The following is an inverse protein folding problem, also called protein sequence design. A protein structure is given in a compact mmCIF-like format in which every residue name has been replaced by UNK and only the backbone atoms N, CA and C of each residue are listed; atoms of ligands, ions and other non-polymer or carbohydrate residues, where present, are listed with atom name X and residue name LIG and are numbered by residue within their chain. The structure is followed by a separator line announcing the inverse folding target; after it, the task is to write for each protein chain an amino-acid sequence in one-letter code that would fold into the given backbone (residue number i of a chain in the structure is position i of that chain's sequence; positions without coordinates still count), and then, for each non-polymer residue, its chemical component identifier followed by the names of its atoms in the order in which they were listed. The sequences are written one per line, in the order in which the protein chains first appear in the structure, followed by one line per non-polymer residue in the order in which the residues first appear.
data_IF_248084742991
#
_entry.id   IF_248084742991
#
_cell.length_a   1.000
_cell.length_b   1.000
_cell.length_c   1.000
_cell.angle_alpha   90.00
_cell.angle_beta   90.00
_cell.angle_gamma   90.00
#
_symmetry.space_group_name_H-M   'P 1'
#
loop_
_entity.id
_entity.type
_entity.pdbx_description
1 polymer ?
#
# COMPACT_ATOMS: atom_id res chain seq x y z
N UNK A 1 35.93 -39.95 -32.51
CA UNK A 1 35.60 -38.67 -33.10
C UNK A 1 33.97 -38.87 -31.74
N UNK A 2 34.10 -38.12 -30.14
CA UNK A 2 32.86 -38.25 -29.92
C UNK A 2 32.23 -36.78 -30.33
N UNK A 3 31.05 -36.48 -30.44
CA UNK A 3 30.59 -35.34 -30.70
C UNK A 3 29.68 -34.80 -29.50
N UNK A 4 30.41 -33.96 -28.74
CA UNK A 4 30.12 -33.38 -27.32
C UNK A 4 28.49 -32.71 -27.51
N UNK A 5 27.90 -32.84 -27.55
CA UNK A 5 26.02 -32.28 -27.00
C UNK A 5 25.87 -31.81 -26.16
N UNK A 6 26.29 -30.04 -26.38
CA UNK A 6 25.82 -29.19 -25.83
C UNK A 6 24.42 -28.79 -25.44
N UNK A 7 23.92 -29.22 -24.00
CA UNK A 7 22.69 -28.71 -23.55
C UNK A 7 22.55 -27.15 -23.19
N UNK A 8 21.94 -26.48 -24.05
CA UNK A 8 22.14 -25.39 -23.59
C UNK A 8 20.13 -24.77 -23.10
N UNK A 9 20.63 -25.08 -21.72
CA UNK A 9 19.34 -25.05 -20.68
C UNK A 9 18.62 -23.65 -20.87
N UNK A 10 17.72 -23.14 -21.49
CA UNK A 10 17.31 -21.95 -21.25
C UNK A 10 16.29 -21.87 -19.88
N UNK A 11 17.09 -20.88 -19.54
CA UNK A 11 16.36 -20.56 -18.31
C UNK A 11 15.36 -19.45 -18.36
N UNK A 12 13.90 -20.40 -18.17
CA UNK A 12 12.64 -19.61 -18.23
C UNK A 12 12.76 -18.38 -16.95
N UNK A 13 12.76 -17.35 -17.02
CA UNK A 13 12.75 -16.23 -15.62
C UNK A 13 11.12 -16.24 -15.88
N UNK A 14 11.00 -17.18 -15.16
CA UNK A 14 9.48 -16.37 -14.62
C UNK A 14 9.36 -14.84 -13.96
N UNK A 15 9.00 -13.94 -15.21
CA UNK A 15 8.37 -12.43 -14.45
C UNK A 15 7.04 -12.77 -14.38
N UNK A 16 7.48 -12.14 -13.02
CA UNK A 16 6.12 -11.85 -12.51
C UNK A 16 5.65 -10.40 -13.33
N UNK A 17 4.25 -11.46 -13.56
CA UNK A 17 3.62 -10.58 -14.78
C UNK A 17 2.47 -9.10 -13.97
N UNK A 18 2.96 -8.12 -13.85
CA UNK A 18 1.92 -7.10 -13.72
C UNK A 18 1.13 -6.47 -14.34
N UNK A 19 0.05 -6.14 -13.64
CA UNK A 19 -1.56 -6.46 -13.96
C UNK A 19 -1.97 -5.21 -13.38
N UNK A 20 -2.65 -4.59 -14.59
CA UNK A 20 -3.86 -3.53 -14.06
C UNK A 20 -4.98 -4.11 -13.09
N UNK A 21 -4.98 -3.67 -12.40
CA UNK A 21 -6.16 -3.63 -11.41
C UNK A 21 -6.82 -2.42 -11.41
N UNK A 22 -8.73 -2.84 -11.43
CA UNK A 22 -9.35 -1.50 -11.16
C UNK A 22 -10.46 -2.00 -10.58
N UNK A 23 -10.80 -0.97 -9.49
CA UNK A 23 -11.71 -0.76 -8.40
C UNK A 23 -13.00 -0.19 -8.76
N UNK A 24 -14.09 -0.63 -9.26
CA UNK A 24 -15.33 0.38 -9.77
C UNK A 24 -15.85 1.37 -8.22
N UNK A 25 -15.88 0.06 -7.58
CA UNK A 25 -16.94 0.78 -6.33
C UNK A 25 -15.99 1.57 -5.09
N UNK A 26 -14.34 1.24 -5.51
CA UNK A 26 -13.38 2.00 -4.79
C UNK A 26 -12.87 3.17 -5.45
N UNK A 27 -13.21 2.89 -6.77
CA UNK A 27 -13.02 4.40 -7.78
C UNK A 27 -11.48 4.72 -7.86
N UNK A 28 -10.81 3.34 -7.83
CA UNK A 28 -9.11 3.38 -8.14
C UNK A 28 -9.09 2.37 -9.20
N UNK A 29 -7.43 2.48 -9.63
CA UNK A 29 -6.63 1.40 -10.44
C UNK A 29 -5.30 1.84 -10.23
N UNK A 30 -4.68 0.53 -10.01
CA UNK A 30 -2.93 0.57 -9.81
C UNK A 30 -2.67 -0.73 -10.21
N UNK A 31 -1.37 -0.89 -10.73
CA UNK A 31 -0.51 -1.90 -10.74
C UNK A 31 0.11 -2.90 -9.78
N UNK A 32 -0.43 -3.89 -10.25
CA UNK A 32 0.20 -4.88 -9.05
C UNK A 32 0.48 -5.89 -9.60
N UNK A 33 1.39 -7.01 -8.71
CA UNK A 33 2.46 -8.14 -9.47
C UNK A 33 1.95 -9.47 -9.06
N UNK A 34 0.14 -9.60 -9.50
CA UNK A 34 -0.83 -10.60 -9.49
C UNK A 34 -1.89 -10.03 -9.11
N UNK A 35 -3.13 -11.33 -8.49
CA UNK A 35 -4.52 -10.72 -8.26
C UNK A 35 -4.85 -10.58 -6.93
N UNK A 36 -5.58 -9.29 -6.42
CA UNK A 36 -5.52 -9.21 -5.60
C UNK A 36 -6.89 -10.39 -5.13
N UNK A 37 -6.67 -10.76 -3.54
CA UNK A 37 -7.60 -10.88 -2.57
C UNK A 37 -8.27 -10.13 -1.94
N UNK A 38 -9.75 -9.82 -1.94
CA UNK A 38 -10.60 -9.06 -1.14
C UNK A 38 -11.00 -9.06 -0.11
N UNK A 39 -11.06 -8.40 1.49
CA UNK A 39 -11.31 -8.35 2.15
C UNK A 39 -12.29 -7.36 3.14
N UNK A 40 -13.61 -7.27 3.18
CA UNK A 40 -14.44 -6.22 4.16
C UNK A 40 -14.41 -6.07 5.67
N UNK A 41 -13.86 -5.43 6.12
CA UNK A 41 -14.00 -5.40 7.72
C UNK A 41 -14.61 -4.15 7.76
N UNK A 42 -15.48 -4.16 9.14
CA UNK A 42 -16.40 -2.87 9.30
C UNK A 42 -16.14 -2.93 11.29
N UNK A 43 -15.29 -1.70 11.49
CA UNK A 43 -14.89 -0.93 12.96
C UNK A 43 -16.29 -0.25 13.46
N UNK A 44 -16.75 -0.32 14.45
CA UNK A 44 -17.31 0.94 15.32
C UNK A 44 -16.59 1.45 16.05
N UNK A 45 -16.68 2.99 15.50
CA UNK A 45 -15.67 4.62 16.50
C UNK A 45 -16.74 5.23 16.67
N UNK A 46 -16.54 6.39 17.64
CA UNK A 46 -17.31 7.36 17.90
C UNK A 46 -17.63 8.01 17.09
N UNK A 47 -17.32 7.90 15.74
CA UNK A 47 -17.58 8.62 14.44
C UNK A 47 -18.78 7.72 14.01
N UNK A 48 -19.20 6.45 14.19
CA UNK A 48 -19.75 5.42 13.41
C UNK A 48 -19.21 4.38 13.18
N UNK A 49 -19.73 3.73 12.48
CA UNK A 49 -19.09 2.46 11.80
C UNK A 49 -18.61 2.74 10.37
N UNK A 50 -17.07 2.77 10.52
CA UNK A 50 -16.34 2.14 9.15
C UNK A 50 -16.12 1.36 8.92
N UNK A 51 -16.52 1.06 7.40
CA UNK A 51 -16.35 -0.13 6.49
C UNK A 51 -14.98 0.00 5.39
N UNK A 52 -14.02 -0.98 5.61
CA UNK A 52 -12.81 -1.01 5.30
C UNK A 52 -12.95 -2.09 4.00
N UNK A 53 -12.68 -1.56 2.77
CA UNK A 53 -12.26 -2.66 2.03
C UNK A 53 -10.76 -2.72 1.95
N UNK A 54 -9.88 -3.86 1.30
CA UNK A 54 -8.48 -3.61 1.82
C UNK A 54 -9.09 -5.14 0.85
N UNK A 55 -7.90 -4.67 -0.41
CA UNK A 55 -7.51 -5.59 -1.40
C UNK A 55 -5.79 -5.59 -1.35
N UNK A 56 -5.39 -7.31 -1.26
CA UNK A 56 -4.25 -7.41 -0.61
C UNK A 56 -3.85 -8.72 -1.60
N UNK A 57 -2.24 -8.55 -1.90
CA UNK A 57 -1.69 -10.07 -2.32
C UNK A 57 -0.25 -10.15 -1.45
N UNK A 58 -0.42 -11.31 -0.68
CA UNK A 58 0.58 -11.72 0.32
C UNK A 58 1.58 -12.78 -0.91
N UNK A 59 3.25 -12.55 -0.60
CA UNK A 59 3.35 -13.47 -1.08
C UNK A 59 4.72 -14.23 0.16
N UNK A 60 4.81 -15.43 -0.13
CA UNK A 60 5.19 -16.88 0.91
C UNK A 60 6.49 -17.10 0.24
N UNK A 61 7.10 -16.76 -0.78
CA UNK A 61 8.83 -16.43 -1.13
C UNK A 61 9.47 -15.42 -0.67
N UNK A 62 10.47 -16.35 -0.24
CA UNK A 62 11.62 -15.86 0.45
C UNK A 62 12.18 -14.97 -0.30
N UNK A 63 12.10 -15.03 -1.70
CA UNK A 63 12.95 -14.37 -2.92
C UNK A 63 11.96 -13.03 -3.18
N UNK A 64 10.79 -12.79 -2.84
CA UNK A 64 10.15 -11.75 -3.19
C UNK A 64 10.37 -9.97 -2.63
N UNK A 65 10.66 -9.39 -3.21
CA UNK A 65 11.12 -7.99 -2.47
C UNK A 65 9.93 -7.84 -1.88
N UNK A 66 8.29 -7.84 -1.88
CA UNK A 66 8.00 -7.42 -0.87
C UNK A 66 7.09 -8.61 -0.63
N UNK A 67 6.69 -8.54 0.93
CA UNK A 67 5.85 -9.75 1.29
C UNK A 67 4.50 -9.23 1.38
N UNK A 68 4.00 -8.35 0.92
CA UNK A 68 2.85 -7.69 0.81
C UNK A 68 2.89 -6.21 0.24
N UNK A 69 1.45 -6.24 -0.50
CA UNK A 69 0.86 -5.56 -1.71
C UNK A 69 -0.17 -4.82 -1.20
N UNK A 70 -0.89 -3.74 -1.12
CA UNK A 70 -2.45 -3.51 -0.42
C UNK A 70 -2.84 -2.18 -0.80
N UNK A 71 -4.23 -2.36 -0.97
CA UNK A 71 -4.69 -1.22 -1.30
C UNK A 71 -5.60 -1.15 -0.09
N UNK A 72 -6.50 0.06 0.23
CA UNK A 72 -7.61 -0.31 1.26
C UNK A 72 -8.05 1.14 0.72
N UNK A 73 -9.50 1.17 1.42
CA UNK A 73 -9.99 2.92 1.62
C UNK A 73 -11.64 2.16 2.45
N UNK A 74 -11.85 3.06 2.71
CA UNK A 74 -12.85 3.69 3.69
C UNK A 74 -13.83 4.68 3.26
N UNK A 75 -14.81 5.35 3.45
CA UNK A 75 -15.95 6.28 3.53
C UNK A 75 -15.71 7.14 4.70
N UNK A 76 -15.60 7.92 5.20
CA UNK A 76 -16.02 8.53 6.37
C UNK A 76 -17.55 9.12 6.28
N UNK A 77 -18.29 9.53 7.59
CA UNK A 77 -19.47 10.08 7.69
C UNK A 77 -19.25 11.32 7.37
N UNK A 78 -20.38 11.57 7.02
CA UNK A 78 -20.26 13.49 6.10
C UNK A 78 -20.07 14.00 7.56
N UNK A 79 -19.60 15.31 7.08
CA UNK A 79 -19.53 16.29 8.34
C UNK A 79 -18.12 16.07 8.96
N UNK A 80 -17.69 14.78 8.77
CA UNK A 80 -16.05 14.36 9.74
C UNK A 80 -15.05 14.59 8.79
N UNK A 81 -14.86 15.15 8.12
CA UNK A 81 -13.25 14.70 7.40
C UNK A 81 -13.97 16.66 6.22
N UNK A 82 -13.04 17.26 6.75
CA UNK A 82 -12.88 18.80 5.68
C UNK A 82 -11.44 18.68 5.01
N UNK A 83 -11.60 18.47 3.58
CA UNK A 83 -10.64 18.56 2.66
C UNK A 83 -10.52 19.80 2.42
N UNK A 84 -11.21 20.81 2.51
CA UNK A 84 -11.06 22.04 2.44
C UNK A 84 -10.58 23.20 3.58
N UNK A 85 -9.66 22.46 4.84
CA UNK A 85 -8.95 22.86 5.69
C UNK A 85 -7.33 22.55 5.78
N UNK A 86 -6.52 22.93 5.72
CA UNK A 86 -5.35 22.20 5.51
C UNK A 86 -4.86 21.57 6.81
N UNK A 87 -5.54 22.74 7.68
CA UNK A 87 -5.21 22.08 9.21
C UNK A 87 -5.80 21.08 9.44
N UNK A 88 -6.95 21.00 9.31
CA UNK A 88 -7.93 19.56 9.51
C UNK A 88 -7.21 18.16 8.62
N UNK A 89 -6.65 18.77 7.45
CA UNK A 89 -5.92 17.49 6.82
C UNK A 89 -4.72 17.13 7.68
N UNK A 90 -3.89 17.66 8.20
CA UNK A 90 -2.91 17.28 9.12
C UNK A 90 -2.94 16.88 10.08
N UNK A 91 -3.78 17.35 10.38
CA UNK A 91 -4.41 16.35 11.91
C UNK A 91 -4.87 15.19 11.92
N UNK A 92 -5.75 14.85 10.56
CA UNK A 92 -6.20 13.39 10.27
C UNK A 92 -4.87 12.52 9.64
N UNK A 93 -4.26 12.98 8.74
CA UNK A 93 -2.75 12.42 8.65
C UNK A 93 -2.27 11.97 10.16
N UNK A 94 -1.91 12.72 10.59
CA UNK A 94 -0.71 12.87 11.99
C UNK A 94 -1.76 11.52 12.76
N UNK A 95 -3.07 11.87 13.53
CA UNK A 95 -4.14 10.51 14.43
C UNK A 95 -3.85 9.21 13.49
N UNK A 96 -4.25 9.61 12.05
CA UNK A 96 -3.49 8.26 11.34
C UNK A 96 -2.41 7.55 11.48
N UNK A 97 -1.13 8.16 11.38
CA UNK A 97 0.37 7.67 11.07
C UNK A 97 0.67 7.42 12.59
N UNK A 98 -0.25 8.33 13.79
CA UNK A 98 0.26 7.56 15.26
C UNK A 98 -0.54 6.09 15.77
N UNK A 99 -1.51 6.24 14.81
CA UNK A 99 -2.78 5.21 15.11
C UNK A 99 -1.64 4.00 14.29
N UNK A 100 -1.22 4.46 12.95
CA UNK A 100 -0.13 3.14 12.60
C UNK A 100 1.17 2.82 13.16
N UNK A 101 1.59 3.58 13.66
CA UNK A 101 2.72 3.75 14.58
C UNK A 101 2.66 2.52 15.71
N UNK A 102 1.19 2.83 16.90
CA UNK A 102 0.96 1.86 17.74
C UNK A 102 0.45 0.42 17.65
N UNK A 103 -0.24 0.51 16.13
CA UNK A 103 -1.22 -0.66 15.72
C UNK A 103 0.11 -1.93 15.40
N UNK A 104 1.35 -1.74 15.21
CA UNK A 104 2.47 -2.78 14.74
C UNK A 104 3.45 -2.27 16.05
N UNK A 105 3.15 -1.70 16.81
CA UNK A 105 4.31 -1.69 18.45
C UNK A 105 5.34 -1.07 17.18
N UNK A 106 5.88 -0.18 16.22
CA UNK A 106 6.30 0.39 15.07
C UNK A 106 7.26 1.01 15.54
N UNK A 107 8.13 1.73 14.98
CA UNK A 107 9.56 2.96 14.85
C UNK A 107 8.95 3.57 13.85
N UNK A 108 8.25 5.09 13.64
CA UNK A 108 8.23 6.09 12.88
C UNK A 108 9.83 6.14 12.40
N UNK A 109 10.39 6.51 11.21
CA UNK A 109 11.60 6.55 10.77
C UNK A 109 11.26 8.18 10.09
N UNK A 110 10.56 8.42 9.15
CA UNK A 110 10.10 9.75 8.44
C UNK A 110 8.65 9.42 8.01
N UNK A 111 8.00 10.41 7.53
CA UNK A 111 7.01 10.78 7.28
C UNK A 111 7.01 12.34 6.20
N UNK A 112 6.30 11.90 5.32
CA UNK A 112 6.13 13.31 4.12
C UNK A 112 4.94 13.83 3.45
N UNK A 113 4.54 14.62 3.24
CA UNK A 113 3.43 15.35 2.56
C UNK A 113 3.58 14.68 1.40
N UNK A 114 2.50 14.40 0.81
CA UNK A 114 2.42 13.77 -0.69
C UNK A 114 1.14 14.30 -1.36
N UNK A 115 1.04 14.57 -2.71
CA UNK A 115 -0.54 15.06 -3.55
C UNK A 115 -0.07 13.84 -4.86
N UNK A 116 -1.56 13.61 -4.81
CA UNK A 116 -1.99 13.05 -6.01
C UNK A 116 -3.56 13.88 -6.66
N UNK A 117 -2.74 14.83 -7.89
CA UNK A 117 -3.83 15.91 -8.48
C UNK A 117 -4.20 16.55 -7.63
N UNK A 118 -5.50 17.08 -6.94
CA UNK A 118 -5.90 17.45 -5.94
C UNK A 118 -6.08 16.83 -4.54
N UNK A 119 -5.93 15.83 -4.76
CA UNK A 119 -6.11 15.27 -3.29
C UNK A 119 -4.67 15.40 -2.54
N UNK A 120 -4.92 15.50 -1.03
CA UNK A 120 -3.73 16.09 -0.15
C UNK A 120 -3.68 14.23 0.20
N UNK A 121 -1.98 14.14 0.62
CA UNK A 121 -1.93 12.85 1.27
C UNK A 121 -0.39 12.75 1.56
N UNK A 122 -0.53 11.68 2.63
CA UNK A 122 0.92 11.77 3.34
C UNK A 122 1.65 10.10 3.35
N UNK A 123 3.22 10.21 2.96
CA UNK A 123 4.13 9.20 2.65
C UNK A 123 4.67 8.71 3.71
N UNK A 124 4.78 7.40 4.31
CA UNK A 124 5.57 7.13 5.27
C UNK A 124 6.18 5.77 5.65
N UNK A 125 7.10 6.01 6.33
CA UNK A 125 8.18 4.35 6.81
C UNK A 125 7.50 4.20 7.96
N UNK A 126 7.57 2.99 8.43
CA UNK A 126 7.56 2.40 10.20
C UNK A 126 8.32 0.67 9.90
N UNK A 127 9.34 1.27 10.63
CA UNK A 127 10.40 -0.04 10.82
C UNK A 127 9.08 -0.93 12.53
N UNK A 128 9.05 -2.17 12.25
CA UNK A 128 8.50 -2.89 13.04
C UNK A 128 9.61 -4.58 13.02
N UNK A 129 8.94 -5.44 14.05
CA UNK A 129 9.50 -6.61 14.42
C UNK A 129 10.78 -6.39 14.97
N UNK A 130 11.27 -5.47 15.56
CA UNK A 130 12.77 -5.05 15.93
C UNK A 130 13.37 -4.09 14.72
N UNK A 131 12.69 -4.11 13.78
CA UNK A 131 13.30 -3.46 12.67
C UNK A 131 13.86 -4.39 11.63
N UNK A 132 13.12 -5.60 11.85
CA UNK A 132 13.55 -6.70 11.01
C UNK A 132 12.82 -6.25 9.35
N UNK A 133 11.42 -6.11 9.46
CA UNK A 133 10.70 -5.34 8.13
C UNK A 133 10.43 -4.01 8.52
N UNK A 134 9.76 -3.83 7.38
CA UNK A 134 9.88 -2.45 6.86
C UNK A 134 8.24 -2.25 6.59
N UNK A 135 7.06 -1.27 6.71
CA UNK A 135 5.84 -0.64 6.41
C UNK A 135 6.42 0.18 5.61
N UNK A 136 5.48 0.54 4.40
CA UNK A 136 5.91 2.03 3.57
C UNK A 136 4.43 1.90 2.99
N UNK A 137 3.78 3.19 3.58
CA UNK A 137 2.53 3.24 3.13
C UNK A 137 2.46 5.08 2.91
N UNK A 138 1.77 5.03 1.35
CA UNK A 138 1.12 6.06 0.82
C UNK A 138 0.16 6.32 1.20
N UNK A 139 -0.73 7.42 1.28
CA UNK A 139 -2.39 7.68 1.76
C UNK A 139 -2.78 8.75 1.22
N UNK A 140 -4.21 8.75 1.14
CA UNK A 140 -4.60 9.81 0.27
C UNK A 140 -6.01 10.40 0.91
N UNK A 141 -6.75 11.86 1.01
CA UNK A 141 -8.16 11.86 1.05
C UNK A 141 -8.43 12.28 -0.37
N UNK A 142 -9.82 12.17 -0.54
CA UNK A 142 -10.49 12.35 -1.63
C UNK A 142 -12.02 12.81 -1.21
N UNK A 143 -12.58 13.66 -0.78
CA UNK A 143 -12.88 14.38 -0.06
C UNK A 143 -13.46 13.47 0.95
N UNK A 144 -14.39 12.90 1.62
CA UNK A 144 -14.53 11.89 2.35
C UNK A 144 -14.02 10.79 2.35
N UNK A 145 -13.51 10.31 1.43
CA UNK A 145 -13.05 8.59 1.09
C UNK A 145 -11.26 9.01 1.28
N UNK A 146 -10.94 7.71 2.23
CA UNK A 146 -9.41 7.58 2.55
C UNK A 146 -9.09 6.19 2.30
N UNK A 147 -7.54 6.88 1.23
CA UNK A 147 -7.21 5.60 0.69
C UNK A 147 -5.66 5.40 1.24
N UNK A 148 -5.80 4.45 1.55
CA UNK A 148 -4.07 3.90 1.62
C UNK A 148 -3.76 2.73 0.81
N UNK A 149 -2.24 2.65 0.46
CA UNK A 149 -1.78 1.96 -0.45
C UNK A 149 -0.20 1.60 1.08
N UNK A 150 -0.43 0.38 0.87
CA UNK A 150 1.19 -0.17 1.79
C UNK A 150 1.89 -1.29 1.32
N UNK A 151 3.17 -1.25 1.53
CA UNK A 151 4.39 -2.31 1.07
C UNK A 151 4.50 -3.24 2.33
N UNK A 152 4.74 -4.18 2.56
CA UNK A 152 5.81 -4.40 3.61
C UNK A 152 6.42 -5.62 3.28
N UNK A 153 7.59 -5.63 3.29
CA UNK A 153 9.20 -6.08 2.99
C UNK A 153 10.23 -6.21 3.98
N UNK A 154 11.19 -7.45 3.90
CA UNK A 154 12.15 -7.40 4.84
C UNK A 154 13.23 -5.65 4.63
N UNK A 155 13.80 -5.59 5.83
CA UNK A 155 15.19 -4.70 5.76
C UNK A 155 15.66 -4.71 4.68
N UNK A 156 16.24 -5.80 4.27
CA UNK A 156 17.11 -5.57 3.27
C UNK A 156 16.94 -5.67 2.23
N UNK A 157 15.18 -5.70 1.93
CA UNK A 157 14.78 -5.14 0.50
C UNK A 157 14.10 -4.12 0.33
N UNK A 158 14.08 -3.36 1.09
CA UNK A 158 12.84 -2.07 1.33
C UNK A 158 13.02 -0.96 0.62
N UNK A 159 14.43 -1.09 -0.56
CA UNK A 159 14.73 -0.27 -1.62
C UNK A 159 14.71 -1.32 -2.68
N UNK A 160 13.32 -1.53 -3.60
CA UNK A 160 12.88 -2.06 -4.25
C UNK A 160 12.11 -1.38 -5.33
N UNK A 161 12.22 -1.46 -6.90
CA UNK A 161 11.47 -0.86 -8.29
C UNK A 161 10.22 -1.38 -7.92
N UNK A 162 9.43 -2.20 -7.04
CA UNK A 162 8.68 -3.00 -7.60
C UNK A 162 7.75 -2.34 -6.61
N UNK A 163 8.24 -2.09 -5.44
CA UNK A 163 7.14 -0.89 -4.36
C UNK A 163 6.97 0.49 -4.73
N UNK A 164 7.88 1.07 -5.57
CA UNK A 164 7.91 2.28 -6.24
C UNK A 164 6.84 2.03 -7.26
N UNK A 165 7.24 1.24 -8.08
CA UNK A 165 5.83 0.64 -9.73
C UNK A 165 4.53 0.95 -8.84
N UNK A 166 4.51 0.09 -7.60
CA UNK A 166 2.77 -0.17 -7.00
C UNK A 166 2.25 1.17 -6.73
N UNK A 167 3.17 2.24 -5.74
CA UNK A 167 2.71 3.30 -5.36
C UNK A 167 2.72 4.10 -6.50
N UNK A 168 3.25 4.65 -7.67
CA UNK A 168 3.35 5.03 -8.69
C UNK A 168 2.47 5.06 -9.75
N UNK A 169 1.75 3.67 -9.59
CA UNK A 169 0.82 3.58 -10.69
C UNK A 169 -0.48 3.87 -10.04
N UNK A 170 -0.92 4.03 -8.65
CA UNK A 170 -2.22 4.59 -8.80
C UNK A 170 -2.75 5.76 -8.88
N UNK A 171 -4.13 5.67 -9.00
CA UNK A 171 -4.78 6.70 -9.70
C UNK A 171 -6.04 6.20 -9.08
N UNK A 172 -6.96 7.62 -8.76
CA UNK A 172 -8.17 7.84 -8.25
C UNK A 172 -9.10 8.10 -9.70
N UNK A 173 -10.02 7.26 -9.72
CA UNK A 173 -10.88 7.54 -11.03
C UNK A 173 -12.38 8.67 -10.94
#
# INVERSE_FOLDING_TARGET
MQAAVLFSGILLLFQVAWEEFTSLDGRFRVLAPGQFTEKTDSLKTEIGTLTYHTFFIQSREKEAENLYYMVSYCDYPEGVIFTDSTELVQEFFQATLETAVQSVNGKLMWATDVQLGPYPGKFWRIDYLDGKAIIKTKAYLAGRRYYSLQTISYREKNINASADRFFDSFLIL
#
